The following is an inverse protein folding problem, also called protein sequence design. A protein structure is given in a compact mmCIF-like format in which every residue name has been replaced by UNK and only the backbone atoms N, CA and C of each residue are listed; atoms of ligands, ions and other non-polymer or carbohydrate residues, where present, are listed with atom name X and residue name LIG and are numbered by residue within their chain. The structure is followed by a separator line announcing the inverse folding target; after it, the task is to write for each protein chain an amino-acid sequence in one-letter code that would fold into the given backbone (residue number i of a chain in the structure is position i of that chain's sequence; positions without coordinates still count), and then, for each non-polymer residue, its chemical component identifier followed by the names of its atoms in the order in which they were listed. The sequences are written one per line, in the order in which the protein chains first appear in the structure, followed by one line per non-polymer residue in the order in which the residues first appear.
data_IF_620251609919
#
_entry.id   IF_620251609919
#
_cell.length_a   1.000
_cell.length_b   1.000
_cell.length_c   1.000
_cell.angle_alpha   90.00
_cell.angle_beta   90.00
_cell.angle_gamma   90.00
#
_symmetry.space_group_name_H-M   'P 1'
#
loop_
_entity.id
_entity.type
_entity.pdbx_description
1 polymer ?
#
# COMPACT_ATOMS: atom_id res chain seq x y z
N UNK A 1 -13.32 -31.32 -5.82
CA UNK A 1 -12.56 -31.75 -4.02
C UNK A 1 -11.95 -31.02 -4.30
N UNK A 2 -12.06 -29.98 -2.52
CA UNK A 2 -10.58 -28.79 -2.43
C UNK A 2 -9.44 -29.71 -2.06
N UNK A 3 -8.17 -29.76 -2.39
CA UNK A 3 -6.78 -30.41 -2.10
C UNK A 3 -6.90 -30.51 -0.66
N UNK A 4 -5.78 -31.20 -0.08
CA UNK A 4 -5.97 -31.25 1.73
C UNK A 4 -5.79 -30.20 1.95
N UNK A 5 -5.96 -29.66 3.52
CA UNK A 5 -6.08 -28.68 3.81
C UNK A 5 -4.81 -27.62 3.82
N UNK A 6 -3.85 -28.20 4.29
CA UNK A 6 -2.23 -27.62 3.86
C UNK A 6 -1.95 -27.29 2.72
N UNK A 7 -2.44 -27.88 1.34
CA UNK A 7 -2.14 -27.21 0.40
C UNK A 7 -3.09 -26.74 -0.19
N UNK A 8 -4.14 -25.92 0.32
CA UNK A 8 -5.32 -25.43 0.20
C UNK A 8 -4.77 -23.76 0.41
N UNK A 9 -4.11 -23.84 1.95
CA UNK A 9 -3.68 -22.71 2.66
C UNK A 9 -2.38 -22.34 1.86
N UNK A 10 -1.48 -23.26 1.51
CA UNK A 10 -0.13 -22.95 0.23
C UNK A 10 -0.62 -22.30 -0.94
N UNK A 11 -1.78 -22.41 -1.15
CA UNK A 11 -2.13 -22.09 -2.60
C UNK A 11 -2.61 -20.67 -2.36
N UNK A 12 -3.59 -20.26 -1.10
CA UNK A 12 -3.61 -19.51 -0.71
C UNK A 12 -2.80 -17.94 -0.94
N UNK A 13 -1.86 -18.37 0.03
CA UNK A 13 -0.53 -17.67 0.53
C UNK A 13 0.36 -17.49 -0.91
N UNK A 14 0.43 -18.40 -1.65
CA UNK A 14 1.12 -18.12 -3.09
C UNK A 14 0.25 -16.85 -3.86
N UNK A 15 -1.14 -17.05 -4.05
CA UNK A 15 -2.04 -15.92 -4.38
C UNK A 15 -2.13 -14.76 -4.32
N UNK A 16 -2.33 -14.69 -2.76
CA UNK A 16 -1.14 -13.83 -1.82
C UNK A 16 -0.66 -12.83 -1.86
N UNK A 17 0.60 -13.72 -2.09
CA UNK A 17 1.86 -12.88 -2.46
C UNK A 17 2.03 -12.21 -3.69
N UNK A 18 0.89 -12.71 -4.79
CA UNK A 18 0.84 -12.04 -6.38
C UNK A 18 0.05 -10.76 -6.23
N UNK A 19 -0.70 -10.67 -5.23
CA UNK A 19 -1.82 -9.67 -4.72
C UNK A 19 -0.57 -8.37 -4.45
N UNK A 20 0.03 -9.00 -3.27
CA UNK A 20 1.43 -8.05 -2.73
C UNK A 20 2.33 -7.52 -3.61
N UNK A 21 2.14 -8.09 -5.01
CA UNK A 21 3.62 -7.80 -5.77
C UNK A 21 2.71 -7.10 -7.07
N UNK A 22 1.81 -6.73 -7.05
CA UNK A 22 0.56 -5.95 -7.51
C UNK A 22 0.18 -4.64 -6.84
N UNK A 23 0.26 -4.98 -5.79
CA UNK A 23 0.18 -4.04 -4.40
C UNK A 23 1.54 -2.88 -4.34
N UNK A 24 2.81 -3.39 -4.71
CA UNK A 24 3.69 -3.11 -4.82
C UNK A 24 4.13 -1.86 -6.13
N UNK A 25 3.63 -2.47 -7.04
CA UNK A 25 3.53 -1.67 -8.70
C UNK A 25 2.95 -0.33 -8.44
N UNK A 26 1.44 -0.54 -8.28
CA UNK A 26 0.23 0.62 -7.43
C UNK A 26 0.97 1.63 -6.78
N UNK A 27 1.69 0.62 -5.51
CA UNK A 27 2.57 1.92 -4.40
C UNK A 27 3.38 2.45 -5.30
N UNK A 28 4.31 1.63 -5.89
CA UNK A 28 5.59 2.49 -6.89
C UNK A 28 5.23 3.30 -7.88
N UNK A 29 3.34 3.71 -8.49
CA UNK A 29 3.61 4.88 -9.17
C UNK A 29 3.20 5.99 -8.83
N UNK A 30 2.56 6.06 -7.02
CA UNK A 30 1.49 6.87 -6.70
C UNK A 30 1.65 7.83 -6.61
N UNK A 31 2.97 8.78 -6.60
CA UNK A 31 3.87 9.92 -6.27
C UNK A 31 4.09 10.70 -7.60
N UNK A 32 4.25 10.25 -8.65
CA UNK A 32 4.36 10.15 -10.05
C UNK A 32 3.84 11.54 -10.33
N UNK A 33 2.22 11.56 -10.50
CA UNK A 33 1.60 13.30 -11.20
C UNK A 33 1.88 14.37 -10.37
N UNK A 34 2.30 13.29 -9.05
CA UNK A 34 2.73 14.84 -7.87
C UNK A 34 3.61 15.74 -7.99
N UNK A 35 5.25 14.77 -8.74
CA UNK A 35 6.16 15.62 -8.73
C UNK A 35 7.16 15.47 -9.84
N UNK A 36 6.35 14.74 -11.01
CA UNK A 36 7.00 14.70 -12.60
C UNK A 36 6.16 15.96 -13.19
N UNK A 37 6.54 16.87 -14.09
CA UNK A 37 5.95 18.20 -14.99
C UNK A 37 5.34 17.29 -16.05
N UNK A 38 5.79 16.13 -16.49
CA UNK A 38 5.05 15.84 -17.41
C UNK A 38 3.41 15.18 -17.86
N UNK A 39 2.55 16.02 -18.32
CA UNK A 39 0.74 15.34 -17.96
C UNK A 39 0.83 14.06 -18.94
N UNK A 40 1.27 14.04 -19.62
CA UNK A 40 1.47 12.33 -20.53
C UNK A 40 2.14 11.41 -20.13
N UNK A 41 1.98 10.76 -18.85
CA UNK A 41 3.05 10.03 -18.27
C UNK A 41 2.67 8.66 -18.54
N UNK A 42 3.13 7.55 -19.34
CA UNK A 42 3.60 6.45 -20.01
C UNK A 42 3.32 5.45 -18.32
N UNK A 43 2.43 4.48 -18.43
CA UNK A 43 2.13 3.44 -17.31
C UNK A 43 3.63 2.84 -17.40
N UNK A 44 4.28 2.50 -16.27
CA UNK A 44 5.89 1.79 -16.59
C UNK A 44 5.69 0.07 -16.62
N UNK A 45 4.68 -0.51 -17.31
CA UNK A 45 4.94 -1.80 -17.32
C UNK A 45 4.13 -1.82 -18.56
N UNK A 46 3.48 -0.96 -19.08
CA UNK A 46 2.51 -0.71 -20.68
C UNK A 46 2.83 0.77 -21.33
N UNK A 47 3.77 0.80 -22.35
CA UNK A 47 3.97 2.03 -22.53
C UNK A 47 2.74 2.67 -24.22
N UNK A 48 1.88 1.38 -23.67
CA UNK A 48 1.19 1.63 -25.09
C UNK A 48 -0.35 2.84 -24.14
N UNK A 49 -0.38 2.66 -22.83
CA UNK A 49 -1.57 3.51 -21.42
C UNK A 49 -0.76 4.40 -20.81
N UNK A 50 -1.57 5.50 -20.73
CA UNK A 50 -1.60 6.43 -19.32
C UNK A 50 -0.94 5.58 -18.16
N UNK A 51 -0.50 6.59 -17.44
CA UNK A 51 -0.09 6.23 -15.90
C UNK A 51 -1.75 6.11 -15.06
N UNK A 52 -2.41 6.63 -15.02
CA UNK A 52 -3.77 6.30 -14.65
C UNK A 52 -4.39 5.37 -15.07
N UNK A 53 -4.55 5.07 -16.21
CA UNK A 53 -5.41 3.54 -16.73
C UNK A 53 -4.92 2.39 -16.45
N UNK A 54 -3.25 2.57 -16.33
CA UNK A 54 -2.54 1.06 -15.96
C UNK A 54 -3.07 0.79 -14.14
N UNK A 55 -2.65 2.25 -13.47
CA UNK A 55 -3.22 2.29 -11.97
C UNK A 55 -4.37 1.41 -12.06
N UNK A 56 -5.73 1.69 -12.99
CA UNK A 56 -6.69 1.54 -12.51
C UNK A 56 -7.10 0.34 -13.01
N UNK A 57 -6.15 -0.49 -13.79
CA UNK A 57 -6.32 -1.71 -14.22
C UNK A 57 -5.38 -2.75 -13.22
N UNK A 58 -4.54 -2.31 -12.83
CA UNK A 58 -4.19 -3.05 -11.31
C UNK A 58 -4.78 -3.17 -10.41
N UNK A 59 -5.76 -1.89 -9.79
CA UNK A 59 -6.46 -1.32 -8.82
C UNK A 59 -7.46 -2.65 -8.76
N UNK A 60 -7.99 -2.64 -9.82
CA UNK A 60 -9.41 -3.68 -10.52
C UNK A 60 -9.02 -5.13 -10.51
N UNK A 61 -7.97 -5.30 -10.48
CA UNK A 61 -7.36 -6.76 -10.79
C UNK A 61 -7.03 -7.36 -9.07
N UNK A 62 -6.49 -6.33 -8.07
CA UNK A 62 -6.24 -6.49 -7.02
C UNK A 62 -7.89 -6.87 -6.41
N UNK A 63 -8.87 -6.24 -6.61
CA UNK A 63 -10.10 -6.47 -5.69
C UNK A 63 -10.54 -7.69 -6.44
N UNK A 64 -10.71 -7.99 -7.72
CA UNK A 64 -10.78 -8.91 -8.02
C UNK A 64 -10.37 -10.26 -7.90
N UNK A 65 -9.06 -10.46 -6.97
CA UNK A 65 -8.01 -11.60 -6.84
C UNK A 65 -8.38 -11.56 -5.49
N UNK A 66 -8.56 -10.36 -4.41
CA UNK A 66 -8.64 -10.39 -3.11
C UNK A 66 -10.17 -10.94 -3.48
N UNK A 67 -11.20 -10.86 -3.47
CA UNK A 67 -12.93 -11.24 -3.52
C UNK A 67 -12.77 -12.94 -4.02
N UNK A 68 -11.96 -13.39 -5.18
CA UNK A 68 -11.70 -14.17 -5.20
C UNK A 68 -11.14 -15.27 -3.72
N UNK A 69 -9.20 -15.20 -3.51
CA UNK A 69 -8.79 -15.20 -2.23
C UNK A 69 -10.17 -15.24 -1.62
N UNK A 70 -10.47 -14.36 -0.92
CA UNK A 70 -11.40 -14.34 0.14
C UNK A 70 -12.42 -15.62 0.31
N UNK A 71 -13.37 -15.76 -0.54
CA UNK A 71 -14.36 -16.70 -1.00
C UNK A 71 -13.59 -18.52 -0.83
N UNK A 72 -12.29 -18.22 -1.53
CA UNK A 72 -11.68 -19.38 -1.74
C UNK A 72 -10.86 -19.93 -0.19
N UNK A 73 -10.87 -19.24 0.70
CA UNK A 73 -10.35 -18.73 1.93
C UNK A 73 -11.26 -19.43 3.02
N UNK A 74 -12.56 -18.77 2.54
CA UNK A 74 -13.95 -19.30 3.28
C UNK A 74 -14.18 -20.72 2.84
N UNK A 75 -13.86 -21.02 1.96
CA UNK A 75 -14.53 -22.50 1.46
C UNK A 75 -13.26 -23.51 2.50
N UNK A 76 -11.91 -23.26 2.44
CA UNK A 76 -10.83 -23.80 3.16
C UNK A 76 -11.27 -24.16 4.42
N UNK A 77 -11.87 -22.95 4.87
CA UNK A 77 -12.35 -23.16 6.34
C UNK A 77 -13.50 -23.67 7.25
N UNK A 78 -14.16 -24.33 6.04
CA UNK A 78 -15.14 -25.30 6.38
C UNK A 78 -14.71 -26.62 6.06
N UNK A 79 -13.54 -26.99 6.24
CA UNK A 79 -12.84 -28.16 6.21
C UNK A 79 -12.93 -28.88 7.29
N UNK A 80 -12.29 -29.81 8.04
CA UNK A 80 -12.00 -30.38 8.63
C UNK A 80 -10.20 -29.89 9.41
N UNK A 81 -10.15 -28.57 10.03
CA UNK A 81 -8.84 -27.95 10.19
C UNK A 81 -8.66 -28.22 11.79
N UNK A 82 -7.31 -28.32 11.63
CA UNK A 82 -6.14 -27.98 12.73
C UNK A 82 -6.72 -27.14 13.29
N UNK A 83 -6.32 -26.71 14.92
CA UNK A 83 -6.68 -25.53 15.31
C UNK A 83 -5.25 -25.15 14.62
N UNK A 84 -4.18 -25.02 14.66
CA UNK A 84 -2.96 -24.28 13.75
C UNK A 84 -3.24 -23.64 12.37
N UNK A 85 -4.08 -24.84 11.52
CA UNK A 85 -4.59 -24.36 10.08
C UNK A 85 -5.77 -23.41 10.43
N UNK A 86 -6.64 -24.16 11.17
CA UNK A 86 -7.73 -22.40 11.57
C UNK A 86 -7.57 -21.13 11.61
N UNK A 87 -5.93 -21.09 12.80
CA UNK A 87 -5.01 -19.77 12.83
C UNK A 87 -5.02 -19.39 11.54
N UNK A 88 -4.23 -20.28 10.67
CA UNK A 88 -3.68 -19.57 9.55
C UNK A 88 -4.72 -19.45 8.83
N UNK A 89 -5.70 -19.54 8.50
CA UNK A 89 -6.92 -19.33 7.47
C UNK A 89 -7.19 -18.02 8.28
N UNK A 90 -7.70 -17.91 9.27
CA UNK A 90 -7.88 -16.65 9.73
C UNK A 90 -7.06 -15.57 9.75
N UNK A 91 -5.83 -15.26 9.43
CA UNK A 91 -5.00 -14.43 10.08
C UNK A 91 -4.60 -14.15 7.97
N UNK A 92 -4.73 -15.10 7.50
CA UNK A 92 -4.54 -14.94 5.88
C UNK A 92 -5.89 -13.92 5.42
N UNK A 93 -7.28 -14.69 5.37
CA UNK A 93 -8.22 -13.46 6.01
C UNK A 93 -8.09 -12.28 5.90
N UNK A 94 -7.33 -12.07 7.00
CA UNK A 94 -7.25 -10.82 7.93
C UNK A 94 -6.61 -9.95 7.36
N UNK A 95 -5.01 -10.56 6.02
CA UNK A 95 -4.40 -9.99 5.60
C UNK A 95 -5.38 -9.50 4.29
N UNK A 96 -5.83 -10.44 3.82
CA UNK A 96 -6.63 -10.15 2.51
C UNK A 96 -7.53 -8.76 2.97
N UNK A 97 -8.03 -8.89 4.19
CA UNK A 97 -8.85 -7.56 4.23
C UNK A 97 -8.40 -6.33 4.56
N UNK A 98 -6.74 -6.45 5.01
CA UNK A 98 -6.16 -5.70 5.06
C UNK A 98 -5.48 -4.97 3.97
N UNK A 99 -5.38 -5.68 2.76
CA UNK A 99 -4.55 -5.70 1.25
C UNK A 99 -5.90 -5.17 0.77
N UNK A 100 -7.15 -5.38 0.37
CA UNK A 100 -8.51 -4.86 0.26
C UNK A 100 -8.66 -3.49 0.17
N UNK A 101 -8.56 -3.10 1.93
CA UNK A 101 -8.24 -1.71 2.59
C UNK A 101 -7.29 -0.65 1.76
N UNK A 102 -5.69 -1.28 1.63
CA UNK A 102 -4.40 -0.58 1.15
C UNK A 102 -5.49 -0.47 0.10
N UNK A 103 -6.18 -1.23 -1.43
CA UNK A 103 -6.39 -1.25 -2.78
C UNK A 103 -7.27 -0.16 -2.28
N UNK A 104 -8.50 0.15 -1.88
CA UNK A 104 -9.35 0.73 -1.52
C UNK A 104 -9.25 2.74 -1.20
N UNK A 105 -8.12 2.50 -0.45
CA UNK A 105 -7.17 4.07 -0.11
C UNK A 105 -6.81 3.83 -0.55
N UNK A 106 -6.38 3.65 -2.11
CA UNK A 106 -6.24 4.41 -3.58
C UNK A 106 -6.80 4.88 -4.42
N UNK A 107 -7.82 3.55 -4.19
CA UNK A 107 -8.84 3.95 -5.14
C UNK A 107 -9.73 4.95 -5.01
N UNK A 108 -9.72 5.34 -3.90
CA UNK A 108 -10.81 6.68 -3.18
C UNK A 108 -10.21 7.95 -3.00
N UNK A 109 -8.84 7.60 -3.46
CA UNK A 109 -8.05 9.14 -3.22
C UNK A 109 -7.47 9.67 -4.40
N UNK A 110 -6.80 8.71 -5.04
CA UNK A 110 -6.05 9.05 -6.05
C UNK A 110 -6.72 10.21 -7.52
N UNK A 111 -7.54 9.81 -7.95
CA UNK A 111 -7.97 10.78 -8.41
C UNK A 111 -8.29 11.96 -8.56
N UNK A 112 -9.03 11.82 -7.14
CA UNK A 112 -9.32 13.53 -6.50
C UNK A 112 -7.95 14.17 -5.95
N UNK A 113 -6.98 13.33 -5.83
CA UNK A 113 -5.63 14.27 -5.60
C UNK A 113 -5.19 14.76 -6.45
N UNK A 114 -5.21 13.71 -7.74
CA UNK A 114 -4.75 14.51 -8.71
C UNK A 114 -5.15 15.64 -9.80
N UNK A 115 -6.77 15.32 -9.52
CA UNK A 115 -7.29 16.98 -10.40
C UNK A 115 -7.25 17.74 -9.31
N UNK A 116 -7.23 17.72 -8.12
CA UNK A 116 -6.80 18.53 -7.08
C UNK A 116 -5.47 19.71 -7.63
N UNK A 117 -4.55 18.53 -7.86
CA UNK A 117 -2.94 18.97 -8.19
C UNK A 117 -2.93 19.33 -9.80
N UNK A 118 -3.74 19.42 -10.86
CA UNK A 118 -3.81 19.79 -12.04
C UNK A 118 -4.12 20.85 -12.10
N UNK A 119 -5.42 21.31 -10.65
CA UNK A 119 -5.38 22.82 -10.93
C UNK A 119 -4.98 23.52 -10.33
N UNK A 120 -4.01 23.29 -9.91
CA UNK A 120 -3.03 24.42 -9.17
C UNK A 120 -2.09 24.47 -9.98
N UNK A 121 -1.86 25.72 -10.29
CA UNK A 121 -0.46 25.97 -11.25
C UNK A 121 0.96 26.24 -10.17
N UNK A 122 0.94 25.61 -8.61
CA UNK A 122 2.24 25.74 -8.03
C UNK A 122 2.45 24.28 -7.63
N UNK A 123 3.66 24.26 -7.52
CA UNK A 123 5.17 23.14 -7.46
C UNK A 123 4.81 22.89 -5.97
N UNK A 124 5.15 21.70 -5.38
CA UNK A 124 5.29 21.38 -3.75
C UNK A 124 6.46 22.31 -4.02
N UNK A 125 7.18 22.90 -2.57
CA UNK A 125 8.12 23.49 -2.29
C UNK A 125 9.33 22.43 -2.34
N UNK A 126 10.21 22.72 -2.42
CA UNK A 126 11.79 21.34 -2.34
C UNK A 126 11.60 20.82 -1.45
N UNK A 127 11.76 21.27 -0.33
CA UNK A 127 11.49 20.85 0.94
C UNK A 127 9.88 19.69 1.10
N UNK A 128 9.30 20.13 0.43
CA UNK A 128 7.67 19.53 0.73
C UNK A 128 8.21 18.39 -0.55
N UNK A 129 8.21 18.34 -2.04
CA UNK A 129 8.32 17.38 -2.92
C UNK A 129 9.93 16.17 -1.89
N UNK A 130 10.78 16.96 -1.31
CA UNK A 130 11.79 15.64 -0.78
C UNK A 130 11.08 15.12 0.05
N UNK A 131 10.60 15.49 1.32
CA UNK A 131 9.44 14.47 1.97
C UNK A 131 9.00 13.77 1.29
N UNK A 132 8.00 14.11 0.50
CA UNK A 132 7.01 13.31 -0.13
C UNK A 132 7.86 11.91 -1.10
N UNK A 133 8.49 12.24 -1.56
CA UNK A 133 9.67 11.21 -2.30
C UNK A 133 10.52 10.49 -0.93
N UNK A 134 10.95 10.92 -0.33
CA UNK A 134 11.78 9.97 1.15
C UNK A 134 10.60 9.11 1.63
N UNK A 135 9.95 9.92 1.86
CA UNK A 135 8.17 9.00 2.52
C UNK A 135 7.93 7.55 1.68
N UNK A 136 7.62 8.17 0.30
CA UNK A 136 7.21 6.83 -0.67
C UNK A 136 8.36 6.02 -0.64
N UNK A 137 9.55 6.53 -0.58
CA UNK A 137 10.88 5.48 -0.90
C UNK A 137 11.07 4.50 0.51
N UNK A 138 10.59 4.89 1.19
CA UNK A 138 10.22 3.99 2.94
C UNK A 138 9.18 3.42 2.51
N UNK A 139 7.87 3.40 1.95
CA UNK A 139 6.52 2.84 1.94
C UNK A 139 6.90 1.73 1.16
N UNK A 140 7.68 1.87 0.10
CA UNK A 140 8.14 1.03 -0.89
C UNK A 140 8.39 -0.06 -0.82
N UNK A 141 9.73 0.14 0.32
CA UNK A 141 10.80 -0.60 1.11
C UNK A 141 9.86 -1.29 2.05
N UNK A 142 8.38 -1.13 2.24
CA UNK A 142 7.60 -2.12 3.47
C UNK A 142 6.63 -2.55 2.58
N UNK A 143 6.43 -2.32 1.47
CA UNK A 143 6.11 -3.19 0.40
C UNK A 143 6.29 -4.21 0.24
N UNK A 144 7.97 -4.33 0.07
CA UNK A 144 8.73 -5.14 -0.98
C UNK A 144 9.16 -6.09 0.71
N UNK A 145 9.00 -5.17 1.67
CA UNK A 145 9.32 -6.35 3.14
C UNK A 145 8.06 -7.22 2.80
N UNK A 146 7.01 -6.88 2.87
CA UNK A 146 5.21 -7.68 2.69
C UNK A 146 5.64 -8.65 1.65
N UNK A 147 6.11 -8.39 0.82
CA UNK A 147 6.23 -9.13 -0.57
C UNK A 147 7.60 -10.32 -0.23
N UNK A 148 8.54 -10.01 -0.06
CA UNK A 148 9.81 -10.84 0.55
C UNK A 148 9.09 -11.55 1.92
N UNK A 149 8.07 -11.58 2.47
CA UNK A 149 7.59 -11.74 3.75
C UNK A 149 6.72 -13.14 2.99
N UNK A 150 5.65 -12.95 2.58
CA UNK A 150 5.11 -13.85 1.83
C UNK A 150 5.58 -15.20 0.95
N UNK A 151 6.65 -14.28 0.59
CA UNK A 151 7.21 -15.46 -0.58
C UNK A 151 7.75 -16.35 0.42
N UNK A 152 8.18 -15.86 1.18
CA UNK A 152 9.08 -17.25 2.28
C UNK A 152 8.49 -16.80 4.31
N UNK A 153 7.86 -17.30 4.24
CA UNK A 153 7.32 -17.21 6.27
C UNK A 153 8.20 -16.76 7.02
N UNK A 154 8.48 -16.05 7.53
CA UNK A 154 9.52 -16.13 8.44
C UNK A 154 10.13 -14.56 9.72
N UNK A 155 9.10 -14.95 10.51
CA UNK A 155 8.68 -14.29 11.65
C UNK A 155 9.55 -12.78 12.25
N UNK A 156 11.13 -13.48 12.03
CA UNK A 156 11.58 -11.90 11.64
C UNK A 156 11.35 -10.83 10.79
N UNK A 157 11.02 -11.27 9.47
CA UNK A 157 10.87 -10.62 8.47
C UNK A 157 9.12 -9.53 8.83
N UNK A 158 8.27 -10.53 9.46
CA UNK A 158 6.93 -9.60 10.15
C UNK A 158 7.62 -8.83 11.05
N UNK A 159 8.49 -8.90 12.42
CA UNK A 159 9.18 -7.94 13.54
C UNK A 159 9.52 -6.76 12.23
N UNK A 160 10.22 -7.12 11.71
CA UNK A 160 11.12 -5.98 10.96
C UNK A 160 10.25 -5.04 10.13
N UNK A 161 8.98 -5.79 9.58
CA UNK A 161 7.81 -5.03 8.90
C UNK A 161 7.24 -3.61 10.21
N UNK A 162 7.27 -4.17 11.58
CA UNK A 162 6.34 -3.74 12.41
C UNK A 162 7.58 -2.59 13.07
N UNK A 163 8.60 -2.94 13.49
CA UNK A 163 9.93 -1.90 13.99
C UNK A 163 10.08 -0.66 12.58
N UNK A 164 10.03 -1.28 11.43
CA UNK A 164 9.80 -0.04 10.59
C UNK A 164 8.92 1.19 10.18
N UNK A 165 7.52 0.31 10.49
CA UNK A 165 6.57 0.89 10.15
C UNK A 165 6.43 1.81 11.03
N UNK A 166 6.81 2.00 12.67
CA UNK A 166 6.14 2.40 13.91
C UNK A 166 7.40 3.59 13.49
N UNK A 167 8.95 3.53 13.05
CA UNK A 167 9.93 4.29 12.56
C UNK A 167 9.50 5.76 11.45
N UNK A 168 8.53 4.84 10.41
CA UNK A 168 8.31 6.03 9.38
C UNK A 168 6.58 6.57 9.78
N UNK A 169 5.84 6.47 11.03
CA UNK A 169 5.04 6.56 11.21
C UNK A 169 5.71 7.92 11.88
N UNK A 170 6.85 7.82 12.97
CA UNK A 170 7.79 9.36 13.58
C UNK A 170 7.99 9.90 12.70
N UNK A 171 8.28 9.55 11.42
CA UNK A 171 8.99 10.38 9.79
C UNK A 171 8.22 11.20 9.35
N UNK A 172 6.39 10.96 9.22
CA UNK A 172 5.36 11.55 8.72
C UNK A 172 5.11 12.24 9.65
N UNK A 173 5.30 12.23 11.25
CA UNK A 173 4.94 13.33 12.04
C UNK A 173 5.52 14.26 11.90
N UNK A 174 7.50 13.83 11.85
CA UNK A 174 8.17 15.48 11.75
C UNK A 174 7.99 16.04 10.03
N UNK A 175 8.24 15.27 9.33
CA UNK A 175 7.54 15.85 8.13
C UNK A 175 6.20 16.83 8.18
N UNK A 176 5.35 16.66 8.48
CA UNK A 176 3.87 17.40 9.28
C UNK A 176 4.40 18.49 10.04
N UNK A 177 4.99 18.29 10.73
CA UNK A 177 5.40 19.62 11.67
C UNK A 177 6.26 20.81 10.77
N UNK A 178 6.98 20.09 10.01
CA UNK A 178 8.04 20.96 9.16
C UNK A 178 7.14 21.78 8.12
N UNK A 179 6.21 20.70 7.68
CA UNK A 179 4.95 21.32 6.18
C UNK A 179 4.39 22.90 7.36
N UNK A 180 3.79 22.30 8.55
CA UNK A 180 3.14 23.20 8.95
C UNK A 180 4.40 24.67 8.94
N UNK A 181 5.37 24.32 9.32
CA UNK A 181 6.64 25.57 9.60
C UNK A 181 6.67 26.48 8.49
N UNK A 182 7.08 25.88 7.42
CA UNK A 182 6.76 26.58 5.80
C UNK A 182 5.33 26.90 5.77
N UNK A 183 3.66 26.87 5.82
CA UNK A 183 3.49 27.23 5.85
C UNK A 183 2.98 28.32 6.96
N UNK A 184 2.94 28.34 8.01
CA UNK A 184 3.20 29.35 8.99
C UNK A 184 3.96 30.75 9.14
N UNK A 185 5.27 30.05 7.61
CA UNK A 185 6.10 30.83 7.57
C UNK A 185 5.98 31.76 6.01
N UNK A 186 4.83 31.59 5.54
CA UNK A 186 4.15 31.83 4.08
C UNK A 186 5.01 31.44 3.23
N UNK A 187 5.58 30.38 3.15
CA UNK A 187 5.99 29.82 2.41
C UNK A 187 5.13 29.32 0.98
N UNK A 188 5.50 30.47 -0.28
CA UNK A 188 4.36 30.33 -0.84
C UNK A 188 3.96 29.31 -1.28
N UNK A 189 4.70 28.13 -2.22
CA UNK A 189 4.54 26.96 -2.33
C UNK A 189 3.86 25.75 -1.85
N UNK A 190 4.25 26.13 -0.56
CA UNK A 190 3.88 25.13 0.50
C UNK A 190 2.23 26.01 0.76
N UNK A 191 2.28 26.66 1.08
CA UNK A 191 1.01 27.28 1.20
C UNK A 191 -0.32 27.39 0.16
N UNK A 192 0.28 27.06 -1.08
CA UNK A 192 -0.70 27.03 -2.18
C UNK A 192 -1.15 25.17 -2.55
N UNK A 193 0.18 24.77 -1.85
CA UNK A 193 -0.11 23.17 -2.02
C UNK A 193 -0.60 22.01 -0.86
N UNK A 194 -0.87 23.55 0.18
CA UNK A 194 -0.71 21.99 1.77
C UNK A 194 -1.63 20.82 1.98
N UNK A 195 -2.95 21.57 1.21
CA UNK A 195 -4.12 20.54 1.33
C UNK A 195 -3.47 18.69 0.40
N UNK A 196 -3.15 19.09 -0.63
CA UNK A 196 -2.44 17.76 -1.13
C UNK A 196 -1.27 17.59 -0.80
N UNK A 197 -0.50 18.49 -0.50
CA UNK A 197 0.68 17.65 0.74
C UNK A 197 0.76 16.62 1.59
N UNK A 198 -0.80 17.84 2.35
CA UNK A 198 -1.35 16.94 3.99
C UNK A 198 -2.06 15.78 3.39
N UNK A 199 -2.84 15.27 2.38
CA UNK A 199 -3.81 14.50 1.70
C UNK A 199 -3.04 13.29 1.51
N UNK A 200 -1.74 13.78 0.57
CA UNK A 200 -0.82 12.53 -0.03
C UNK A 200 -0.16 12.18 1.33
N UNK A 201 0.35 12.35 2.00
CA UNK A 201 1.14 12.32 3.15
C UNK A 201 0.50 10.83 4.09
N UNK A 202 -1.05 11.41 3.89
CA UNK A 202 -2.05 10.76 4.64
C UNK A 202 -2.37 9.35 4.12
N UNK A 203 -2.63 9.46 2.52
CA UNK A 203 -2.69 8.17 1.86
C UNK A 203 -1.81 7.21 2.41
N UNK A 204 -0.38 7.95 2.13
CA UNK A 204 1.29 7.32 2.20
C UNK A 204 1.40 6.58 3.57
N UNK A 205 0.84 7.19 4.42
CA UNK A 205 0.63 6.77 5.86
C UNK A 205 -0.14 6.07 6.10
N UNK A 206 -1.51 6.05 5.79
CA UNK A 206 -2.61 4.98 6.23
C UNK A 206 -1.75 3.28 5.26
N UNK A 207 -1.17 3.37 4.16
CA UNK A 207 -0.90 2.05 3.79
C UNK A 207 0.05 1.79 4.43
N UNK A 208 1.11 2.60 4.96
CA UNK A 208 1.68 1.71 6.20
C UNK A 208 1.73 0.85 7.01
N UNK A 209 0.44 1.76 7.62
CA UNK A 209 0.15 1.44 8.83
C UNK A 209 -1.23 -0.27 8.53
N UNK A 210 -1.49 -0.06 7.45
CA UNK A 210 -2.38 -1.29 6.92
C UNK A 210 -1.56 -2.53 6.70
N UNK A 211 0.34 -2.15 6.50
CA UNK A 211 1.10 -3.22 5.98
C UNK A 211 1.72 -3.82 7.73
N UNK A 212 1.68 -3.10 8.38
CA UNK A 212 1.88 -2.96 9.97
C UNK A 212 1.04 -4.20 10.72
N UNK A 213 -0.41 -3.57 10.31
CA UNK A 213 -1.61 -5.04 10.75
C UNK A 213 -1.28 -6.01 9.94
N UNK A 214 -1.16 -5.74 8.89
CA UNK A 214 -0.66 -7.21 8.08
C UNK A 214 -0.09 -8.15 8.80
N UNK A 215 1.24 -7.51 9.07
CA UNK A 215 2.10 -7.78 9.53
C UNK A 215 2.17 -8.70 11.03
N UNK A 216 1.30 -7.85 11.79
CA UNK A 216 1.20 -7.85 13.30
C UNK A 216 0.16 -9.14 13.08
N UNK A 217 -1.10 -9.23 12.25
CA UNK A 217 -2.09 -10.61 12.05
C UNK A 217 -1.30 -11.69 11.88
N UNK A 218 0.04 -11.96 11.43
CA UNK A 218 0.94 -13.28 10.76
C UNK A 218 2.11 -13.37 11.96
N UNK A 219 2.06 -12.39 13.25
CA UNK A 219 3.08 -12.60 14.10
C UNK A 219 1.97 -13.54 14.99
N UNK A 220 0.40 -13.58 15.37
CA UNK A 220 0.26 -14.76 16.21
C UNK A 220 -0.23 -15.96 15.74
N UNK A 221 0.28 -16.41 14.25
CA UNK A 221 0.23 -17.66 14.36
C UNK A 221 1.93 -18.90 14.51
N UNK A 222 1.59 -19.09 15.76
CA UNK A 222 2.44 -20.57 16.52
C UNK A 222 2.98 -21.16 15.83
#
# INVERSE_FOLDING_TARGET
MLSQPGAAINSAQAEISGVVGLTERVVGSLVRPFIEENTEMEDVENAEIDLKTGLHQRIDKISFLNENISNYLVKVSRQDLTEKQSQEVFSLVTAVNYLNSINNTVKLRFDNLVFKKENINEHFSPDGQEEILMYHAKLLKQVKRLNKFFSKYDRAKAAKIMEKGEQYRGLEEKYRLEHFKRVSGDVTESVATHEIHIELMDMLKQINTLIELIASSLLEID
#
